data_IF_171870489726
#
_entry.id   IF_171870489726
#
_cell.length_a   1.000
_cell.length_b   1.000
_cell.length_c   1.000
_cell.angle_alpha   90.00
_cell.angle_beta   90.00
_cell.angle_gamma   90.00
#
_symmetry.space_group_name_H-M   'P 1'
#
loop_
_entity.id
_entity.type
_entity.pdbx_description
1 polymer ?
#
# COMPACT_ATOMS: atom_id res chain seq x y z
N UNK A 1 -14.46 12.49 20.88
CA UNK A 1 -12.87 12.56 21.39
C UNK A 1 -12.44 13.08 20.07
N UNK A 2 -11.26 14.06 20.19
CA UNK A 2 -10.55 14.82 19.24
C UNK A 2 -9.22 14.12 18.66
N UNK A 3 -9.22 13.66 18.10
CA UNK A 3 -8.33 12.82 16.91
C UNK A 3 -7.46 13.73 15.96
N UNK A 4 -6.21 13.62 15.29
CA UNK A 4 -5.61 14.06 14.29
C UNK A 4 -5.42 12.83 13.09
N UNK A 5 -6.02 13.40 12.47
CA UNK A 5 -5.51 12.55 10.96
C UNK A 5 -3.95 12.66 10.52
N UNK A 6 -3.45 11.94 9.49
CA UNK A 6 -1.62 12.20 9.10
C UNK A 6 -2.15 13.03 8.54
N UNK A 7 -3.30 13.61 7.78
CA UNK A 7 -3.16 15.13 7.25
C UNK A 7 -3.05 16.60 8.43
N UNK A 8 -2.90 16.21 9.49
CA UNK A 8 -2.96 17.28 10.90
C UNK A 8 -4.47 18.01 10.76
N UNK A 9 -5.54 17.10 10.63
CA UNK A 9 -6.87 17.56 10.23
C UNK A 9 -7.63 17.61 11.47
N UNK A 10 -7.89 17.96 12.59
CA UNK A 10 -8.89 17.39 13.55
C UNK A 10 -10.30 17.18 13.33
N UNK A 11 -10.04 16.17 13.81
CA UNK A 11 -11.59 15.30 14.03
C UNK A 11 -12.25 14.86 14.94
N UNK A 12 -13.47 15.32 15.15
CA UNK A 12 -14.25 15.03 16.64
C UNK A 12 -15.31 14.35 15.91
N UNK A 13 -14.95 13.15 17.08
CA UNK A 13 -15.72 11.96 17.16
C UNK A 13 -16.11 11.64 18.37
N UNK A 14 -17.85 12.09 17.98
CA UNK A 14 -19.12 12.34 19.58
C UNK A 14 -18.77 10.78 20.36
N UNK A 15 -19.28 9.80 18.63
CA UNK A 15 -19.39 8.24 19.53
C UNK A 15 -18.14 7.43 18.81
N UNK A 16 -18.15 5.76 18.96
CA UNK A 16 -17.50 5.20 18.45
C UNK A 16 -18.50 4.62 16.81
N UNK A 17 -17.76 5.07 15.70
CA UNK A 17 -18.17 4.63 14.61
C UNK A 17 -18.29 3.26 14.52
N UNK A 18 -19.65 3.40 14.16
CA UNK A 18 -20.00 2.29 13.64
C UNK A 18 -20.55 1.42 12.75
N UNK A 19 -21.05 2.63 11.75
CA UNK A 19 -21.02 2.63 9.90
C UNK A 19 -20.11 3.26 9.42
N UNK A 20 -18.96 2.21 9.06
CA UNK A 20 -17.81 2.48 8.20
C UNK A 20 -17.71 2.13 6.98
N UNK A 21 -17.41 3.72 6.22
CA UNK A 21 -16.91 3.47 4.46
C UNK A 21 -15.68 4.03 4.41
N UNK A 22 -15.28 2.46 3.38
CA UNK A 22 -13.29 2.28 3.39
C UNK A 22 -13.09 2.59 1.86
N UNK A 23 -12.97 3.18 1.32
CA UNK A 23 -12.39 3.94 0.41
C UNK A 23 -10.43 3.70 -0.39
N UNK A 24 -9.99 2.72 0.84
CA UNK A 24 -8.67 2.31 0.24
C UNK A 24 -8.62 0.62 0.92
N UNK A 25 -8.23 0.07 0.02
CA UNK A 25 -7.80 -1.22 -0.06
C UNK A 25 -7.57 -2.41 0.92
N UNK A 26 -6.05 -1.46 1.35
CA UNK A 26 -5.21 -2.31 2.31
C UNK A 26 -5.98 -1.85 3.69
N UNK A 27 -6.51 -0.69 3.96
CA UNK A 27 -7.18 -0.19 5.12
C UNK A 27 -8.40 -0.94 5.60
N UNK A 28 -8.92 -2.04 4.21
CA UNK A 28 -10.43 -2.56 4.45
C UNK A 28 -10.16 -3.46 5.02
N UNK A 29 -8.79 -4.06 4.35
CA UNK A 29 -8.28 -5.37 5.28
C UNK A 29 -7.59 -4.97 6.14
N UNK A 30 -7.34 -4.08 6.63
CA UNK A 30 -6.81 -4.12 8.38
C UNK A 30 -8.14 -3.59 9.15
N UNK A 31 -9.23 -3.30 8.93
CA UNK A 31 -10.26 -3.18 9.29
C UNK A 31 -10.82 -4.63 9.51
N UNK A 32 -11.09 -5.45 8.94
CA UNK A 32 -11.54 -7.01 9.10
C UNK A 32 -10.44 -7.36 10.02
N UNK A 33 -9.31 -7.55 9.80
CA UNK A 33 -8.16 -7.91 11.09
C UNK A 33 -8.74 -6.95 12.41
N UNK A 34 -8.63 -5.52 12.41
CA UNK A 34 -9.22 -5.61 13.79
C UNK A 34 -10.73 -5.58 14.46
N UNK A 35 -11.32 -6.67 13.44
CA UNK A 35 -12.71 -7.35 14.00
C UNK A 35 -13.68 -6.18 13.95
N UNK A 36 -13.59 -5.10 12.67
CA UNK A 36 -14.77 -4.40 12.17
C UNK A 36 -15.32 -4.89 11.61
N UNK A 37 -15.39 -6.07 11.03
CA UNK A 37 -16.19 -6.32 9.44
C UNK A 37 -17.47 -6.18 9.36
N UNK A 38 -18.31 -6.58 10.42
CA UNK A 38 -19.87 -5.82 10.77
C UNK A 38 -20.11 -4.46 10.68
N UNK A 39 -19.05 -3.88 11.09
CA UNK A 39 -19.53 -2.03 11.38
C UNK A 39 -18.79 -1.32 9.63
N UNK A 40 -18.67 -2.63 8.62
CA UNK A 40 -18.30 -1.72 6.88
C UNK A 40 -19.24 -2.08 6.55
N UNK A 41 -19.49 -0.73 6.25
CA UNK A 41 -21.02 -0.78 5.61
C UNK A 41 -21.03 -0.13 4.09
N UNK A 42 -19.79 -0.13 3.52
CA UNK A 42 -19.55 0.40 1.83
C UNK A 42 -18.10 0.22 1.78
N UNK A 43 -17.59 -0.07 0.38
CA UNK A 43 -15.77 -0.58 0.25
C UNK A 43 -16.29 -0.18 -0.98
N UNK A 44 -14.84 0.33 -1.80
CA UNK A 44 -14.86 0.30 -3.03
C UNK A 44 -14.81 -1.05 -4.18
N UNK A 45 -14.71 -1.48 -4.78
CA UNK A 45 -14.92 -2.33 -5.86
C UNK A 45 -13.24 -3.16 -6.32
N UNK A 46 -12.25 -2.67 -5.49
CA UNK A 46 -11.11 -2.85 -5.39
C UNK A 46 -10.65 -3.10 -3.93
N UNK A 47 -11.41 -3.51 -3.02
CA UNK A 47 -11.00 -4.25 -1.84
C UNK A 47 -11.37 -6.01 -1.98
N UNK A 48 -10.21 -6.49 -2.52
CA UNK A 48 -10.56 -7.93 -2.96
C UNK A 48 -10.06 -8.64 -1.68
N UNK A 49 -9.66 -8.38 -0.32
CA UNK A 49 -8.86 -9.04 1.41
C UNK A 49 -10.01 -8.64 1.81
N UNK A 50 -10.81 -9.57 2.95
CA UNK A 50 -10.82 -10.70 2.05
C UNK A 50 -12.27 -10.96 1.22
N UNK A 51 -11.85 -11.87 0.08
CA UNK A 51 -12.69 -12.06 -0.81
C UNK A 51 -14.29 -11.83 -0.61
N UNK A 52 -14.70 -12.52 0.04
CA UNK A 52 -16.16 -12.56 0.87
C UNK A 52 -16.54 -10.93 0.61
N UNK A 53 -15.91 -10.00 1.35
CA UNK A 53 -16.27 -8.85 1.48
C UNK A 53 -16.97 -8.19 0.06
N UNK A 54 -16.47 -8.02 -1.29
CA UNK A 54 -17.34 -7.66 -2.61
C UNK A 54 -18.59 -7.97 -2.23
N UNK A 55 -18.74 -9.87 -2.03
CA UNK A 55 -20.38 -9.92 -1.67
C UNK A 55 -21.23 -9.79 -0.93
N UNK A 56 -20.80 -9.05 0.41
CA UNK A 56 -21.30 -8.67 1.56
C UNK A 56 -21.58 -7.52 1.91
N UNK A 57 -21.21 -6.21 1.08
CA UNK A 57 -20.41 -5.13 1.45
C UNK A 57 -21.13 -4.15 -0.11
N UNK A 58 -21.73 -2.89 0.09
CA UNK A 58 -21.82 -2.04 -0.95
C UNK A 58 -20.93 -1.62 -1.39
N UNK A 59 -20.76 -1.29 -3.00
CA UNK A 59 -19.61 -1.39 -3.76
C UNK A 59 -20.09 0.28 -3.74
N UNK A 60 -19.09 1.07 -3.29
CA UNK A 60 -19.41 2.65 -3.54
C UNK A 60 -18.58 3.23 -4.39
N UNK A 61 -18.26 2.77 -5.01
CA UNK A 61 -17.45 2.64 -6.44
C UNK A 61 -15.84 2.77 -6.37
N UNK A 62 -14.62 2.98 -7.23
CA UNK A 62 -13.59 2.62 -6.85
C UNK A 62 -12.91 4.16 -5.98
N UNK A 63 -11.29 3.82 -6.25
CA UNK A 63 -10.47 4.76 -5.36
C UNK A 63 -10.70 5.69 -5.82
N UNK A 64 -10.63 6.74 -7.47
CA UNK A 64 -10.80 7.22 -7.96
C UNK A 64 -11.76 8.07 -8.53
N UNK A 65 -12.77 6.70 -8.36
CA UNK A 65 -14.42 7.81 -9.16
C UNK A 65 -15.50 7.01 -7.88
N UNK A 66 -16.43 7.78 -7.25
CA UNK A 66 -16.78 7.33 -6.20
C UNK A 66 -18.76 7.82 -6.64
N UNK A 67 -19.05 7.05 -5.85
CA UNK A 67 -20.77 6.94 -5.93
C UNK A 67 -21.59 8.00 -5.06
N UNK A 68 -21.69 8.95 -5.30
CA UNK A 68 -21.94 9.65 -3.59
C UNK A 68 -22.84 9.68 -3.01
N UNK A 69 -24.23 9.38 -4.10
CA UNK A 69 -25.75 9.03 -3.89
C UNK A 69 -25.68 7.82 -2.92
N UNK A 70 -24.66 6.98 -3.34
CA UNK A 70 -24.80 5.52 -2.29
C UNK A 70 -24.36 5.61 -1.28
N UNK A 71 -23.24 6.41 -1.31
CA UNK A 71 -22.24 6.80 -0.08
C UNK A 71 -23.33 7.47 0.97
N UNK A 72 -23.95 8.62 0.34
CA UNK A 72 -25.34 9.66 1.65
C UNK A 72 -26.19 8.66 1.98
N UNK A 73 -26.54 7.65 1.44
CA UNK A 73 -27.88 6.32 1.40
C UNK A 73 -27.20 5.54 2.73
N UNK A 74 -26.30 5.35 2.54
CA UNK A 74 -25.43 4.24 3.62
C UNK A 74 -25.29 5.13 4.63
N UNK A 75 -25.54 6.52 4.78
CA UNK A 75 -25.12 7.03 6.54
C UNK A 75 -24.19 6.84 7.33
N UNK A 76 -23.04 7.08 6.80
CA UNK A 76 -21.72 6.26 7.49
C UNK A 76 -21.54 7.54 8.53
N UNK A 77 -20.95 7.07 9.50
CA UNK A 77 -20.29 7.77 10.72
C UNK A 77 -18.98 8.36 10.64
N UNK A 78 -18.22 7.41 9.78
CA UNK A 78 -16.70 7.87 8.80
C UNK A 78 -16.93 7.19 8.06
N UNK A 79 -15.68 8.19 7.26
CA UNK A 79 -15.34 7.72 5.85
C UNK A 79 -13.64 8.11 6.27
N UNK A 80 -13.45 6.59 5.62
CA UNK A 80 -11.25 6.32 5.69
C UNK A 80 -11.09 6.62 4.14
N UNK A 81 -10.09 7.31 4.08
CA UNK A 81 -9.63 7.59 3.19
C UNK A 81 -7.83 7.25 2.83
N UNK A 82 -7.28 7.93 2.08
CA UNK A 82 -6.17 7.89 1.97
C UNK A 82 -5.66 9.04 0.67
N UNK A 83 -4.38 9.89 1.17
CA UNK A 83 -3.97 10.97 0.24
C UNK A 83 -3.19 10.46 -1.39
N UNK A 84 -2.99 9.31 -0.95
CA UNK A 84 -2.39 8.76 -2.61
C UNK A 84 -3.74 8.20 -3.30
N UNK A 85 -4.25 7.51 -2.88
CA UNK A 85 -5.83 6.65 -2.78
C UNK A 85 -6.60 7.46 -3.81
N UNK A 86 -6.81 8.60 -2.65
CA UNK A 86 -7.64 9.37 -3.27
C UNK A 86 -7.69 10.73 -3.64
N UNK A 87 -8.14 11.19 -4.48
CA UNK A 87 -8.58 12.91 -4.79
C UNK A 87 -8.80 14.05 -3.51
N UNK A 88 -8.04 14.82 -3.56
CA UNK A 88 -8.44 15.70 -2.67
C UNK A 88 -10.40 16.26 -3.33
N UNK A 89 -10.58 16.22 -4.71
CA UNK A 89 -11.77 16.27 -4.52
C UNK A 89 -12.59 15.48 -3.85
N UNK A 90 -12.52 14.04 -3.77
CA UNK A 90 -12.90 13.01 -3.07
C UNK A 90 -13.23 13.39 -1.82
N UNK A 91 -12.28 13.45 -1.10
CA UNK A 91 -11.71 14.08 0.18
C UNK A 91 -12.88 14.56 1.18
N UNK A 92 -12.72 15.99 -0.08
CA UNK A 92 -13.95 17.16 0.18
C UNK A 92 -15.44 16.60 -0.08
N UNK A 93 -15.32 15.97 -0.76
CA UNK A 93 -17.03 15.38 -1.52
C UNK A 93 -17.50 14.65 0.19
N UNK A 94 -15.92 13.59 0.45
CA UNK A 94 -16.59 13.12 1.71
C UNK A 94 -16.62 14.05 3.29
N UNK A 95 -16.40 14.75 3.16
CA UNK A 95 -16.30 15.64 4.48
C UNK A 95 -17.69 16.19 4.55
N UNK A 96 -18.10 16.21 2.92
CA UNK A 96 -19.62 16.98 3.19
C UNK A 96 -20.43 16.28 3.67
N UNK A 97 -20.45 14.78 3.92
CA UNK A 97 -21.57 13.90 4.19
C UNK A 97 -21.10 13.34 5.98
N UNK A 98 -19.77 13.03 6.31
CA UNK A 98 -19.27 12.74 7.55
C UNK A 98 -17.91 12.48 7.83
N UNK A 99 -17.89 12.67 9.07
CA UNK A 99 -16.59 12.77 10.20
C UNK A 99 -15.06 11.93 8.46
N UNK A 100 -13.96 12.67 8.12
CA UNK A 100 -13.68 11.95 6.91
C UNK A 100 -12.30 11.75 7.32
N UNK A 101 -11.33 10.64 7.91
CA UNK A 101 -10.59 10.45 7.84
C UNK A 101 -9.33 9.99 6.46
N UNK A 102 -8.34 11.25 6.40
CA UNK A 102 -7.32 10.49 5.66
C UNK A 102 -5.79 10.10 5.98
N UNK A 103 -5.43 9.11 5.70
CA UNK A 103 -4.35 8.62 5.87
C UNK A 103 -3.46 9.19 4.96
N UNK A 104 -1.21 9.17 5.72
CA UNK A 104 -0.62 9.66 4.68
C UNK A 104 0.58 8.79 5.03
N UNK A 105 0.54 8.00 4.06
CA UNK A 105 1.72 6.46 4.63
C UNK A 105 2.61 6.74 3.33
N UNK A 106 4.04 6.53 3.81
CA UNK A 106 5.55 6.42 3.54
C UNK A 106 6.19 5.26 4.04
N UNK A 107 6.08 4.95 5.20
CA UNK A 107 6.68 4.15 5.85
C UNK A 107 5.94 2.75 7.05
N UNK A 108 6.75 2.24 7.17
CA UNK A 108 6.21 1.41 8.25
C UNK A 108 5.81 1.92 9.62
N UNK A 109 6.50 2.67 10.06
CA UNK A 109 6.30 3.80 11.23
C UNK A 109 4.79 4.61 10.85
N UNK A 110 4.56 5.00 9.19
CA UNK A 110 3.45 5.77 9.68
C UNK A 110 2.44 5.08 10.01
N UNK A 111 2.33 3.21 9.33
CA UNK A 111 1.62 2.10 9.10
C UNK A 111 1.24 1.88 10.72
N UNK A 112 1.86 1.67 11.38
CA UNK A 112 1.89 1.60 12.80
C UNK A 112 0.75 2.47 13.92
N UNK A 113 1.70 3.76 13.52
CA UNK A 113 0.62 4.54 13.75
C UNK A 113 -0.68 4.79 13.45
N UNK A 114 -0.68 4.41 12.19
CA UNK A 114 -2.32 4.41 11.45
C UNK A 114 -3.25 3.33 12.24
N UNK A 115 -2.77 2.01 12.49
CA UNK A 115 -3.04 1.00 13.21
C UNK A 115 -3.46 1.48 15.05
N UNK A 116 -2.46 1.84 15.43
CA UNK A 116 -2.83 2.36 16.66
C UNK A 116 -3.98 3.45 17.00
N UNK A 117 -3.68 4.57 16.04
CA UNK A 117 -4.82 5.42 15.97
C UNK A 117 -6.55 4.55 15.51
N UNK A 118 -6.45 4.20 14.97
CA UNK A 118 -7.57 2.79 14.46
C UNK A 118 -7.91 2.12 15.62
N UNK A 119 -6.98 1.68 16.60
CA UNK A 119 -7.19 1.02 17.68
C UNK A 119 -8.31 2.04 18.82
N UNK A 120 -7.55 3.03 18.77
CA UNK A 120 -8.45 4.34 19.85
C UNK A 120 -9.77 4.45 18.80
N UNK A 121 -10.07 4.86 17.87
CA UNK A 121 -11.13 5.35 16.94
C UNK A 121 -12.21 4.19 16.82
N UNK A 122 -11.93 2.71 17.30
CA UNK A 122 -12.49 2.33 16.93
C UNK A 122 -12.98 1.14 17.62
N UNK A 123 -11.83 1.72 19.50
CA UNK A 123 -12.34 1.23 21.14
C UNK A 123 -12.08 -0.45 20.63
N UNK A 124 -10.58 -0.82 20.06
CA UNK A 124 -10.06 -1.62 19.73
C UNK A 124 -8.25 -2.21 19.90
N UNK A 125 -8.32 -1.42 20.74
CA UNK A 125 -6.68 -1.15 21.62
C UNK A 125 -6.24 -2.68 21.39
N UNK A 126 -6.47 -3.30 21.96
CA UNK A 126 -6.01 -4.73 22.66
C UNK A 126 -5.29 -5.44 20.55
N UNK A 127 -6.55 -5.30 19.87
CA UNK A 127 -6.09 -6.24 18.82
C UNK A 127 -5.56 -5.23 18.01
N UNK A 128 -5.46 -4.15 18.28
CA UNK A 128 -4.55 -3.12 17.39
C UNK A 128 -2.97 -3.00 17.55
N UNK A 129 -2.69 -3.35 19.04
CA UNK A 129 -1.55 -3.59 19.61
C UNK A 129 -1.05 -4.97 19.57
N UNK A 130 -1.69 -6.27 19.25
CA UNK A 130 -1.44 -7.45 18.94
C UNK A 130 -1.47 -7.18 17.47
N UNK A 131 -1.68 -6.57 16.63
CA UNK A 131 -1.06 -7.05 15.10
C UNK A 131 -0.03 -5.47 15.00
N UNK A 132 0.49 -4.61 16.01
CA UNK A 132 1.54 -3.69 16.22
C UNK A 132 2.76 -4.88 16.25
N UNK A 133 2.67 -5.55 17.13
CA UNK A 133 3.90 -6.05 17.79
C UNK A 133 4.03 -7.25 16.78
N UNK A 134 3.26 -7.71 16.08
CA UNK A 134 2.94 -8.86 15.04
C UNK A 134 4.34 -8.31 13.82
N UNK A 135 3.56 -6.77 13.49
CA UNK A 135 4.52 -6.03 12.34
C UNK A 135 6.08 -6.16 12.29
N UNK A 136 5.89 -5.53 14.14
CA UNK A 136 7.06 -5.03 14.18
C UNK A 136 7.80 -6.41 14.65
N UNK A 137 7.74 -7.54 14.99
CA UNK A 137 8.54 -8.71 14.90
C UNK A 137 9.01 -9.45 13.39
N UNK A 138 7.96 -9.40 12.77
CA UNK A 138 8.18 -9.90 11.47
C UNK A 138 9.23 -8.87 10.74
N UNK A 139 9.36 -7.72 11.09
CA UNK A 139 10.10 -6.64 10.20
C UNK A 139 11.32 -7.22 11.00
N UNK A 140 11.91 -7.03 12.08
CA UNK A 140 12.67 -7.24 12.80
C UNK A 140 13.34 -8.74 12.79
N UNK A 141 12.42 -9.56 12.17
CA UNK A 141 13.00 -10.89 11.89
C UNK A 141 13.31 -11.06 9.95
N UNK A 142 12.97 -10.21 9.62
CA UNK A 142 13.35 -9.98 8.02
C UNK A 142 14.71 -8.90 8.34
N UNK A 143 14.68 -7.90 9.13
CA UNK A 143 15.84 -6.89 8.82
C UNK A 143 17.06 -8.11 9.64
N UNK A 144 16.83 -9.00 10.40
CA UNK A 144 18.20 -9.98 10.73
C UNK A 144 18.56 -10.97 9.55
N UNK A 145 17.11 -11.53 8.65
CA UNK A 145 17.29 -12.47 7.88
C UNK A 145 18.23 -11.50 6.63
N UNK A 146 18.41 -9.96 6.43
CA UNK A 146 18.93 -9.34 5.45
C UNK A 146 19.95 -8.93 5.27
N UNK A 147 20.66 -9.01 6.69
CA UNK A 147 22.37 -8.84 7.34
C UNK A 147 23.26 -9.57 6.14
N UNK A 148 22.86 -10.49 5.82
CA UNK A 148 23.72 -11.82 4.96
C UNK A 148 23.54 -11.43 3.55
N UNK A 149 22.99 -10.63 3.06
CA UNK A 149 22.69 -10.15 1.64
C UNK A 149 23.39 -8.95 1.18
N UNK A 150 23.90 -9.02 0.49
CA UNK A 150 24.22 -7.46 0.07
C UNK A 150 23.34 -6.93 -0.89
N UNK A 151 23.74 -5.44 -0.71
CA UNK A 151 22.48 -4.67 -1.10
C UNK A 151 22.95 -4.96 -3.20
N UNK A 152 21.40 -4.59 -3.58
CA UNK A 152 21.16 -5.24 -5.18
C UNK A 152 20.43 -3.28 -5.89
N UNK A 153 20.57 -2.80 -6.43
CA UNK A 153 20.70 -1.93 -7.29
C UNK A 153 19.24 -2.52 -8.26
N UNK A 154 17.73 -1.39 -8.07
CA UNK A 154 16.84 -2.01 -8.67
C UNK A 154 16.13 -0.59 -9.19
N UNK A 155 15.34 -1.39 -10.30
CA UNK A 155 14.06 -0.17 -10.63
C UNK A 155 13.06 -1.25 -10.73
N UNK A 156 12.06 -0.75 -10.18
CA UNK A 156 10.56 -1.02 -9.44
C UNK A 156 9.38 -0.42 -10.24
N UNK A 157 8.86 -0.84 -11.67
CA UNK A 157 8.09 -0.76 -12.76
C UNK A 157 6.62 -0.85 -12.20
N UNK A 158 6.07 -0.16 -12.55
CA UNK A 158 4.47 0.01 -11.79
C UNK A 158 3.91 0.39 -13.37
N UNK A 159 4.06 0.94 -14.24
CA UNK A 159 3.28 1.22 -15.30
C UNK A 159 3.93 1.26 -16.52
N UNK A 160 2.91 1.11 -17.72
CA UNK A 160 3.91 0.92 -19.19
C UNK A 160 2.98 1.88 -20.10
N UNK A 161 3.20 2.39 -20.97
CA UNK A 161 3.45 3.35 -21.72
C UNK A 161 2.38 5.08 -21.38
N UNK A 162 3.19 5.82 -21.04
CA UNK A 162 4.89 5.76 -20.52
C UNK A 162 5.12 4.75 -19.52
N UNK A 163 6.73 4.25 -19.35
CA UNK A 163 7.41 3.91 -18.23
C UNK A 163 7.59 4.52 -17.19
N UNK A 164 6.92 3.95 -16.44
CA UNK A 164 6.72 4.57 -14.62
C UNK A 164 7.60 3.85 -13.76
N UNK A 165 8.14 4.38 -12.70
CA UNK A 165 9.05 3.62 -11.85
C UNK A 165 8.38 4.10 -10.08
N UNK A 166 7.99 3.63 -9.04
CA UNK A 166 8.48 3.89 -8.18
C UNK A 166 9.38 4.40 -7.55
N UNK A 167 9.50 5.54 -7.07
CA UNK A 167 10.70 6.62 -6.60
C UNK A 167 10.50 6.89 -5.27
N UNK A 168 11.18 8.18 -4.82
CA UNK A 168 11.18 8.44 -3.22
C UNK A 168 10.52 9.08 -3.04
N UNK A 169 9.75 8.97 -1.24
CA UNK A 169 8.65 9.29 -1.17
C UNK A 169 7.49 8.63 -1.81
N UNK A 170 8.01 7.08 -1.60
CA UNK A 170 6.63 5.79 -1.58
C UNK A 170 6.81 4.88 -0.63
N UNK A 171 5.41 4.68 -0.20
CA UNK A 171 6.22 3.14 0.20
C UNK A 171 6.97 2.29 0.08
N UNK A 172 6.42 1.93 -1.03
CA UNK A 172 7.30 0.83 -2.05
C UNK A 172 8.93 1.45 -2.05
N UNK A 173 9.24 2.41 -2.14
CA UNK A 173 10.61 2.88 -1.79
C UNK A 173 11.18 2.81 -0.44
N UNK A 174 10.09 2.78 0.40
CA UNK A 174 10.66 2.52 2.20
C UNK A 174 10.41 0.76 2.39
N UNK A 175 9.71 0.37 1.50
CA UNK A 175 9.97 -0.97 1.35
C UNK A 175 10.86 -2.24 0.34
N UNK A 176 11.59 -1.29 -0.18
CA UNK A 176 12.74 -1.68 -0.96
C UNK A 176 13.85 -1.39 -0.20
N UNK A 177 14.26 -0.40 0.51
CA UNK A 177 15.01 0.27 1.48
C UNK A 177 15.16 -1.10 2.62
N UNK A 178 13.75 -1.29 2.94
CA UNK A 178 13.51 -2.68 4.39
C UNK A 178 14.47 -3.66 4.06
N UNK A 179 13.79 -3.79 2.37
CA UNK A 179 14.59 -5.02 1.85
C UNK A 179 16.16 -5.21 1.22
N UNK A 180 17.07 -4.29 1.51
CA UNK A 180 17.93 -4.12 1.11
C UNK A 180 18.65 -3.85 -0.21
N UNK A 181 17.39 -3.10 -0.87
CA UNK A 181 17.22 -2.81 -2.42
C UNK A 181 17.66 -1.38 -2.28
N UNK A 182 18.73 -0.66 -3.44
CA UNK A 182 19.06 0.79 -4.00
C UNK A 182 18.16 1.08 -4.82
N UNK A 183 17.22 1.71 -4.83
CA UNK A 183 16.53 2.04 -5.35
C UNK A 183 17.32 3.11 -6.91
N UNK A 184 17.44 2.86 -7.74
CA UNK A 184 18.22 3.41 -8.75
C UNK A 184 17.47 4.81 -9.09
N UNK A 185 16.65 4.83 -9.10
CA UNK A 185 15.22 6.21 -9.10
C UNK A 185 15.26 7.26 -8.04
N UNK A 186 15.90 6.74 -6.90
CA UNK A 186 15.85 7.50 -5.19
C UNK A 186 15.68 8.68 -5.02
N UNK A 187 16.62 9.50 -6.53
CA UNK A 187 16.55 11.28 -6.78
C UNK A 187 15.59 11.83 -6.71
N UNK A 188 14.45 10.50 -7.70
CA UNK A 188 13.41 11.83 -7.99
C UNK A 188 12.34 11.41 -7.31
N UNK A 189 10.73 11.63 -7.62
CA UNK A 189 9.76 11.86 -6.68
C UNK A 189 8.68 11.11 -7.09
N UNK A 190 8.42 10.57 -6.48
CA UNK A 190 7.07 9.60 -6.37
C UNK A 190 6.84 8.79 -7.51
N UNK A 191 6.26 8.85 -8.45
CA UNK A 191 6.03 8.12 -10.07
C UNK A 191 6.61 8.84 -11.08
N UNK A 192 7.64 8.83 -11.15
CA UNK A 192 8.64 9.69 -12.71
C UNK A 192 8.30 8.66 -13.82
N UNK A 193 7.94 9.61 -14.81
CA UNK A 193 8.34 8.60 -16.23
C UNK A 193 9.72 8.57 -16.57
N UNK A 194 10.14 7.57 -17.07
CA UNK A 194 11.31 6.81 -17.44
C UNK A 194 11.78 6.77 -18.78
N UNK A 195 13.07 7.14 -19.42
CA UNK A 195 13.54 6.45 -20.36
C UNK A 195 14.00 5.05 -20.33
N UNK A 196 14.04 4.05 -21.22
CA UNK A 196 14.75 2.84 -20.97
C UNK A 196 16.20 2.72 -21.32
N UNK A 197 16.21 3.76 -22.56
CA UNK A 197 17.81 3.85 -22.87
C UNK A 197 18.35 4.90 -21.81
N UNK A 198 17.77 5.51 -21.27
CA UNK A 198 19.00 6.16 -20.00
C UNK A 198 18.95 4.77 -18.73
N UNK A 199 17.74 4.60 -18.73
CA UNK A 199 18.26 3.56 -17.39
C UNK A 199 19.11 1.99 -18.23
N UNK A 200 19.06 1.61 -19.14
CA UNK A 200 20.49 0.56 -19.88
C UNK A 200 21.66 1.03 -19.52
N UNK A 201 22.12 2.72 -19.38
CA UNK A 201 23.47 3.69 -19.03
C UNK A 201 23.46 3.18 -17.57
N UNK A 202 22.81 2.60 -16.47
CA UNK A 202 22.73 2.62 -15.33
C UNK A 202 23.72 1.52 -14.58
N UNK A 203 25.20 1.71 -14.17
CA UNK A 203 25.96 0.75 -14.17
C UNK A 203 25.65 0.04 -12.99
N UNK A 204 25.80 -1.29 -13.32
CA UNK A 204 25.30 -2.38 -12.15
C UNK A 204 23.85 -2.32 -11.44
N UNK A 205 23.08 -2.48 -12.50
CA UNK A 205 21.88 -2.51 -12.49
C UNK A 205 21.48 -4.13 -12.39
N UNK A 206 21.35 -4.37 -10.93
CA UNK A 206 21.18 -6.06 -10.91
C UNK A 206 19.68 -6.47 -11.21
N UNK A 207 18.64 -5.74 -10.86
CA UNK A 207 17.25 -6.45 -10.89
C UNK A 207 16.29 -4.96 -11.32
N UNK A 208 15.46 -5.59 -12.28
CA UNK A 208 14.10 -4.58 -13.00
C UNK A 208 13.21 -5.28 -12.43
N UNK A 209 12.15 -5.00 -11.22
CA UNK A 209 11.04 -5.65 -10.88
C UNK A 209 9.79 -4.81 -11.90
N UNK A 210 9.20 -5.63 -12.20
CA UNK A 210 7.23 -5.71 -12.87
C UNK A 210 6.59 -5.57 -11.80
N UNK A 211 5.96 -4.81 -11.25
CA UNK A 211 4.92 -4.69 -10.22
C UNK A 211 3.44 -5.67 -11.06
N UNK A 212 2.97 -6.36 -10.47
CA UNK A 212 1.22 -7.07 -10.66
C UNK A 212 0.29 -6.13 -10.49
N UNK A 213 0.57 -5.13 -9.69
CA UNK A 213 -0.31 -3.24 -9.87
C UNK A 213 0.37 -2.38 -10.04
N UNK A 214 -0.34 -1.51 -9.98
CA UNK A 214 -1.48 -0.84 -10.87
C UNK A 214 -1.51 -1.28 -12.35
N UNK A 215 -0.22 -1.13 -12.97
CA UNK A 215 -0.04 -1.95 -14.57
C UNK A 215 -0.25 -3.81 -14.29
N UNK A 216 -0.71 -4.48 -14.90
CA UNK A 216 -0.42 -5.86 -15.02
C UNK A 216 0.41 -6.47 -15.73
N UNK A 217 1.89 -6.49 -14.93
CA UNK A 217 3.33 -6.94 -15.91
C UNK A 217 2.66 -8.07 -15.27
N UNK A 218 3.40 -8.66 -16.94
CA UNK A 218 3.42 -10.49 -17.38
C UNK A 218 5.21 -11.15 -18.14
N UNK A 219 5.02 -12.17 -17.75
CA UNK A 219 6.02 -12.58 -18.72
C UNK A 219 6.53 -12.02 -19.88
N UNK A 220 5.41 -11.82 -21.16
CA UNK A 220 5.67 -11.29 -22.23
C UNK A 220 6.32 -10.01 -22.04
N UNK A 221 6.25 -8.85 -20.86
CA UNK A 221 7.10 -7.91 -20.75
C UNK A 221 8.46 -8.10 -20.29
N UNK A 222 9.09 -9.28 -19.63
CA UNK A 222 10.04 -10.13 -19.08
C UNK A 222 10.68 -9.99 -20.63
N UNK A 223 10.25 -10.54 -21.26
CA UNK A 223 11.19 -10.83 -23.15
C UNK A 223 11.33 -9.73 -23.91
N UNK A 224 10.35 -8.75 -23.59
CA UNK A 224 10.34 -7.52 -24.14
C UNK A 224 11.68 -6.64 -23.63
N UNK A 225 12.06 -6.20 -22.18
CA UNK A 225 12.78 -6.31 -21.91
C UNK A 225 14.39 -6.73 -21.57
N UNK A 226 14.08 -8.16 -22.01
CA UNK A 226 15.50 -8.91 -22.12
C UNK A 226 16.48 -8.34 -23.12
N UNK A 227 15.87 -8.28 -24.06
CA UNK A 227 16.77 -8.16 -25.24
C UNK A 227 17.48 -6.97 -25.06
N UNK A 228 17.37 -6.04 -23.98
CA UNK A 228 17.90 -4.62 -24.09
C UNK A 228 18.60 -4.23 -22.93
N UNK A 229 18.38 -5.30 -21.69
CA UNK A 229 19.35 -5.37 -20.19
C UNK A 229 19.54 -7.07 -20.25
N UNK A 230 20.40 -7.41 -20.51
CA UNK A 230 21.04 -8.61 -20.97
C UNK A 230 21.73 -9.02 -19.75
N UNK A 231 22.54 -7.94 -18.73
CA UNK A 231 22.84 -8.63 -17.60
C UNK A 231 22.04 -8.36 -16.28
N UNK A 232 21.03 -7.91 -16.63
CA UNK A 232 20.41 -7.36 -15.71
C UNK A 232 18.84 -8.39 -15.36
N UNK A 233 18.52 -8.90 -13.91
CA UNK A 233 17.55 -9.54 -13.67
C UNK A 233 15.99 -9.05 -13.69
N UNK A 234 15.28 -9.99 -14.34
CA UNK A 234 13.79 -9.17 -14.67
C UNK A 234 12.95 -9.91 -13.81
N UNK A 235 12.10 -9.58 -12.97
CA UNK A 235 11.27 -10.58 -12.38
C UNK A 235 10.16 -9.37 -11.96
N UNK A 236 9.16 -10.65 -11.83
CA UNK A 236 7.80 -9.97 -11.81
C UNK A 236 7.28 -10.34 -10.09
N UNK A 237 7.35 -8.93 -9.53
CA UNK A 237 6.79 -8.91 -8.11
C UNK A 237 5.75 -8.84 -8.22
N UNK A 238 4.91 -8.97 -6.97
CA UNK A 238 3.42 -9.11 -6.38
C UNK A 238 3.25 -7.51 -6.05
N UNK A 239 2.56 -6.93 -6.40
CA UNK A 239 2.24 -5.52 -6.26
C UNK A 239 2.02 -4.67 -4.89
N UNK A 240 0.75 -5.70 -4.61
CA UNK A 240 0.26 -5.25 -3.37
C UNK A 240 0.97 -5.66 -2.30
N UNK A 241 1.95 -6.94 -2.40
CA UNK A 241 3.06 -6.54 -1.63
C UNK A 241 3.99 -6.00 -1.31
N UNK A 242 4.09 -5.36 -2.11
CA UNK A 242 4.85 -3.64 -2.31
C UNK A 242 4.41 -2.24 -1.74
N UNK A 243 2.97 -2.19 -1.90
CA UNK A 243 2.20 -1.22 -1.99
C UNK A 243 1.25 -1.37 -0.93
N UNK A 244 0.27 -2.61 -0.85
CA UNK A 244 -0.48 -2.60 0.75
C UNK A 244 0.24 -2.34 2.03
N UNK A 245 -0.13 -1.50 3.00
CA UNK A 245 0.45 -0.86 4.08
C UNK A 245 -0.67 -2.15 5.14
N UNK A 246 -0.71 -1.96 6.41
CA UNK A 246 -1.56 -2.55 7.48
C UNK A 246 -1.27 -4.41 7.73
N UNK A 247 -2.38 -5.00 7.97
CA UNK A 247 -2.09 -6.17 7.98
C UNK A 247 -1.50 -7.23 7.02
N UNK A 248 -1.92 -6.81 6.08
CA UNK A 248 -0.66 -7.03 4.22
C UNK A 248 0.72 -7.12 4.76
N UNK A 249 1.41 -6.65 5.51
CA UNK A 249 3.26 -6.26 5.74
C UNK A 249 2.66 -7.92 6.36
N UNK A 250 2.22 -8.58 7.37
CA UNK A 250 2.74 -9.58 7.92
C UNK A 250 2.56 -10.66 6.70
N UNK A 251 2.26 -10.83 5.60
CA UNK A 251 2.45 -11.45 4.30
C UNK A 251 3.60 -11.20 3.36
N UNK A 252 3.64 -9.97 3.60
CA UNK A 252 4.87 -9.26 2.53
C UNK A 252 6.05 -9.21 3.09
N UNK A 253 6.43 -9.34 4.57
CA UNK A 253 7.70 -9.68 5.59
C UNK A 253 8.30 -11.38 4.82
N UNK A 254 7.36 -12.73 4.83
CA UNK A 254 7.73 -13.78 4.38
C UNK A 254 7.90 -14.03 2.93
N UNK A 255 7.09 -13.19 2.02
CA UNK A 255 7.27 -13.07 0.57
C UNK A 255 8.75 -12.41 0.36
N UNK A 256 9.10 -11.54 1.12
CA UNK A 256 10.65 -10.51 0.87
C UNK A 256 11.56 -11.55 1.26
N UNK A 257 11.34 -12.62 2.20
CA UNK A 257 12.50 -13.52 2.38
C UNK A 257 12.54 -14.65 1.46
N UNK A 258 11.32 -14.76 0.78
CA UNK A 258 11.39 -15.82 -0.35
C UNK A 258 12.10 -15.33 -1.65
N UNK A 259 11.56 -13.78 -2.17
CA UNK A 259 12.15 -12.94 -2.96
C UNK A 259 13.88 -12.93 -3.17
N UNK A 260 14.07 -12.55 -1.61
CA UNK A 260 15.71 -12.88 -1.85
C UNK A 260 16.37 -13.92 -1.96
N UNK A 261 15.94 -15.33 -1.59
CA UNK A 261 16.50 -16.26 -1.61
C UNK A 261 16.49 -16.69 -3.24
N UNK A 262 14.97 -16.99 -3.91
CA UNK A 262 15.35 -16.89 -5.17
C UNK A 262 16.53 -15.84 -6.19
N UNK A 263 16.57 -14.62 -5.73
CA UNK A 263 17.41 -13.38 -6.54
C UNK A 263 18.72 -13.79 -6.54
N UNK A 264 18.60 -15.08 -5.69
CA UNK A 264 20.51 -14.71 -5.08
C UNK A 264 21.12 -15.69 -5.47
N UNK A 265 19.63 -16.96 -5.80
CA UNK A 265 20.12 -18.70 -6.44
C UNK A 265 21.09 -18.91 -7.50
N UNK A 266 20.83 -17.33 -8.47
CA UNK A 266 21.59 -17.69 -9.40
C UNK A 266 22.89 -17.16 -9.32
#
# INVERSE_FOLDING_TARGET
>A
MKVKDQMNTVLEIKNRPKRIICLVPSITELLVDLGLEDSIVGITKFCVHPDSLIKDKTIVGGTKNIKIAVIKDLQPDIILCNKEENTKEIVEKCRAIATTHVSDIYTIADTLQLIHQYGHIFSCEKKAIEIINSIQKKNNDLLEFMKDYKKKKVAYFIWKKPWMVAANNTFINHLLEVNNFINVFKDKERYPEVNLDELSKVDDLDCIFLSSEPFPFKEKHILELQNKFTKTAIVLVDGELFSWYGTRLLVAFDYFKKLHTNINSD
#
